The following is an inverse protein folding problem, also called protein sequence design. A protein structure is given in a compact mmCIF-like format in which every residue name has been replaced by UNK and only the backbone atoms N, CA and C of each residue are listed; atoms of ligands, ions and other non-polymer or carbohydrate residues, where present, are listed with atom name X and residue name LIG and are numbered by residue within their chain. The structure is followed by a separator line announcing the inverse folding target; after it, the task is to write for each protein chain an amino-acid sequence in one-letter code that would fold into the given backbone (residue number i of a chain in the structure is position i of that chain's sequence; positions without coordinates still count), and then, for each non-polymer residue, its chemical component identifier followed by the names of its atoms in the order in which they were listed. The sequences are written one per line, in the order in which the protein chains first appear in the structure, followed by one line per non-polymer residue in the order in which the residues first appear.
data_IF_728686381134
#
_entry.id   IF_728686381134
#
_cell.length_a   1.000
_cell.length_b   1.000
_cell.length_c   1.000
_cell.angle_alpha   90.00
_cell.angle_beta   90.00
_cell.angle_gamma   90.00
#
_symmetry.space_group_name_H-M   'P 1'
#
loop_
_entity.id
_entity.type
_entity.pdbx_description
1 polymer ?
#
# COMPACT_ATOMS: atom_id res chain seq x y z
N UNK A 1 6.40 -8.87 -13.91
CA UNK A 1 4.88 -8.67 -14.05
C UNK A 1 3.81 -9.94 -13.69
N UNK A 2 2.47 -8.93 -12.97
CA UNK A 2 1.69 -10.14 -12.47
C UNK A 2 0.34 -9.45 -12.99
N UNK A 3 -0.92 -9.89 -12.73
CA UNK A 3 -1.78 -9.64 -13.28
C UNK A 3 -3.22 -9.09 -12.20
N UNK A 4 -3.66 -8.07 -11.95
CA UNK A 4 -4.13 -8.23 -10.46
C UNK A 4 -5.77 -7.77 -10.75
N UNK A 5 -6.96 -8.12 -10.27
CA UNK A 5 -8.30 -8.23 -10.53
C UNK A 5 -8.77 -6.89 -9.78
N UNK A 6 -9.46 -5.46 -10.33
CA UNK A 6 -9.78 -4.64 -9.62
C UNK A 6 -10.87 -4.70 -10.08
N UNK A 7 -12.20 -4.79 -9.13
CA UNK A 7 -13.75 -5.00 -9.41
C UNK A 7 -13.91 -5.84 -10.62
N UNK A 8 -14.24 -5.72 -11.63
CA UNK A 8 -14.63 -6.49 -13.09
C UNK A 8 -13.75 -6.13 -14.20
N UNK A 9 -12.60 -5.72 -13.61
CA UNK A 9 -11.29 -5.51 -14.59
C UNK A 9 -9.76 -6.32 -14.02
N UNK A 10 -9.26 -6.50 -15.03
CA UNK A 10 -7.93 -6.89 -14.72
C UNK A 10 -6.79 -6.19 -15.23
N UNK A 11 -5.64 -5.35 -14.23
CA UNK A 11 -4.65 -4.26 -14.79
C UNK A 11 -3.21 -5.16 -14.47
N UNK A 12 -2.56 -5.50 -15.25
CA UNK A 12 -1.17 -5.73 -15.77
C UNK A 12 -0.44 -4.62 -14.59
N UNK A 13 0.26 -5.54 -13.36
CA UNK A 13 1.09 -4.53 -12.29
C UNK A 13 2.50 -5.04 -12.88
N UNK A 14 3.62 -4.31 -13.19
CA UNK A 14 5.05 -4.14 -12.98
C UNK A 14 5.33 -3.63 -11.76
N UNK A 15 6.16 -4.74 -11.11
CA UNK A 15 7.50 -4.57 -9.84
C UNK A 15 8.32 -3.44 -10.56
N UNK A 16 8.64 -2.45 -9.78
CA UNK A 16 9.05 -1.47 -10.04
C UNK A 16 10.52 -1.91 -9.08
N UNK A 17 10.61 -2.81 -8.31
CA UNK A 17 11.46 -3.26 -7.32
C UNK A 17 11.39 -4.48 -7.21
N UNK A 18 12.48 -5.39 -6.10
CA UNK A 18 12.23 -6.83 -5.79
C UNK A 18 11.20 -6.70 -4.80
N UNK A 19 10.06 -7.37 -5.03
CA UNK A 19 8.66 -7.92 -4.05
C UNK A 19 8.98 -9.22 -3.32
N UNK A 20 9.31 -9.91 -2.37
CA UNK A 20 9.41 -10.87 -1.78
C UNK A 20 8.02 -11.64 -1.59
N UNK A 21 8.14 -12.46 -1.81
CA UNK A 21 6.98 -13.98 -1.73
C UNK A 21 6.10 -13.09 -0.17
N UNK A 22 4.90 -13.25 0.54
CA UNK A 22 4.50 -12.69 1.28
C UNK A 22 4.43 -11.29 1.70
N UNK A 23 4.71 -10.23 0.72
CA UNK A 23 4.41 -8.98 0.68
C UNK A 23 3.72 -8.12 -0.24
N UNK A 24 3.52 -6.78 0.48
CA UNK A 24 2.49 -6.48 -0.64
C UNK A 24 2.98 -5.28 -1.71
N UNK A 25 2.30 -5.14 -2.96
CA UNK A 25 2.70 -4.79 -4.06
C UNK A 25 1.57 -3.85 -4.25
N UNK A 26 2.02 -2.68 -4.71
CA UNK A 26 1.00 -1.29 -4.84
C UNK A 26 0.31 -1.72 -6.03
N UNK A 27 -1.35 -1.51 -5.68
CA UNK A 27 -1.92 -1.89 -7.32
C UNK A 27 -2.24 -0.44 -8.42
N UNK A 28 -2.11 0.24 -7.18
CA UNK A 28 -2.72 1.99 -7.41
C UNK A 28 -1.71 2.68 -7.08
N UNK A 29 -1.29 3.92 -8.23
CA UNK A 29 -0.65 5.05 -6.77
C UNK A 29 -1.21 5.35 -5.75
N UNK A 30 -0.48 5.46 -4.93
CA UNK A 30 -1.16 6.00 -3.41
C UNK A 30 -0.21 7.75 -2.83
N UNK A 31 -1.03 8.57 -2.92
CA UNK A 31 -0.54 9.34 -2.36
C UNK A 31 0.63 9.85 -1.24
N UNK A 32 1.36 10.45 -0.46
CA UNK A 32 1.44 10.75 0.73
C UNK A 32 0.07 10.71 1.85
N UNK A 33 -0.49 10.18 2.91
CA UNK A 33 -0.99 10.26 3.51
C UNK A 33 -2.45 9.62 3.16
N UNK A 34 -2.43 8.78 2.08
CA UNK A 34 -3.43 8.20 1.51
C UNK A 34 -3.56 6.63 1.94
N UNK A 35 -4.66 6.52 1.94
CA UNK A 35 -5.21 5.26 2.65
C UNK A 35 -4.53 3.94 1.70
N UNK A 36 -3.77 3.29 2.36
CA UNK A 36 -3.57 1.45 2.06
C UNK A 36 -4.98 0.95 2.41
N UNK A 37 -5.48 0.08 1.40
CA UNK A 37 -6.73 -0.68 1.93
C UNK A 37 -6.07 -2.34 2.06
N UNK A 38 -6.53 -3.01 2.40
CA UNK A 38 -6.41 -4.72 2.67
C UNK A 38 -7.25 -5.29 3.22
N UNK A 39 -7.88 -6.16 2.21
CA UNK A 39 -9.35 -7.22 3.07
C UNK A 39 -10.29 -6.13 3.24
N UNK A 40 -10.46 -5.02 2.48
CA UNK A 40 -11.54 -4.34 2.75
C UNK A 40 -11.32 -2.50 3.40
N UNK A 41 -10.54 -3.13 4.57
CA UNK A 41 -10.29 -2.32 5.48
C UNK A 41 -8.87 -1.75 5.31
N UNK A 42 -8.81 -0.12 6.40
CA UNK A 42 -7.63 0.21 6.34
C UNK A 42 -6.51 -0.20 6.83
N UNK A 43 -5.52 -0.40 6.71
CA UNK A 43 -4.30 -1.07 7.12
C UNK A 43 -3.56 0.01 7.77
N UNK A 44 -3.42 1.39 7.04
CA UNK A 44 -2.14 2.48 7.36
C UNK A 44 -2.30 3.61 6.28
N UNK A 45 -1.61 4.50 6.91
CA UNK A 45 -1.82 5.39 5.56
C UNK A 45 -0.26 5.59 4.64
N UNK A 46 -0.13 6.06 3.74
CA UNK A 46 0.88 6.04 3.07
C UNK A 46 1.92 7.10 3.69
N UNK A 47 3.18 6.84 4.42
CA UNK A 47 4.11 8.00 4.61
C UNK A 47 4.99 8.73 3.66
N UNK A 48 5.09 8.43 2.78
CA UNK A 48 5.41 8.83 1.38
C UNK A 48 4.88 8.61 0.22
N UNK A 49 4.82 9.03 -1.22
CA UNK A 49 3.97 8.99 -1.95
C UNK A 49 4.23 6.98 -2.63
N UNK A 50 3.31 6.53 -2.78
CA UNK A 50 3.64 4.97 -3.58
C UNK A 50 3.25 4.78 -4.83
N UNK A 51 4.08 4.46 -5.57
CA UNK A 51 3.79 4.40 -7.37
C UNK A 51 2.96 2.96 -7.45
N UNK A 52 2.31 2.80 -8.18
CA UNK A 52 2.05 1.22 -8.52
C UNK A 52 3.00 0.38 -8.92
N UNK A 53 2.97 -0.65 -8.77
CA UNK A 53 4.00 -1.65 -8.64
C UNK A 53 4.95 -1.49 -7.33
N UNK A 54 5.28 -0.93 -6.44
CA UNK A 54 5.95 -0.56 -5.37
C UNK A 54 5.68 -1.30 -4.34
N UNK A 55 7.02 -2.06 -3.43
CA UNK A 55 6.97 -2.59 -2.51
C UNK A 55 5.62 -1.87 -1.05
N UNK A 56 4.86 -2.16 -0.71
CA UNK A 56 4.30 -1.58 0.46
C UNK A 56 4.59 -2.53 1.75
N UNK A 57 5.68 -1.46 2.33
CA UNK A 57 6.23 -1.95 3.67
C UNK A 57 6.50 -0.97 4.92
N UNK A 58 7.11 -0.94 5.80
CA UNK A 58 7.29 -0.10 6.91
C UNK A 58 7.64 0.75 7.02
N UNK A 59 8.60 1.10 5.64
CA UNK A 59 9.36 2.19 5.21
C UNK A 59 8.36 3.43 4.56
N UNK A 60 7.32 2.86 3.96
CA UNK A 60 6.33 3.55 2.87
C UNK A 60 5.14 3.95 3.80
N UNK A 61 4.62 3.03 5.18
CA UNK A 61 3.48 2.40 5.62
C UNK A 61 3.27 2.59 7.25
N UNK A 62 2.72 3.44 7.48
CA UNK A 62 2.25 4.10 8.88
C UNK A 62 0.92 3.30 9.11
N UNK A 63 0.84 2.28 10.10
CA UNK A 63 0.07 1.58 10.98
C UNK A 63 -1.09 3.13 11.35
N UNK A 64 -2.64 2.26 11.10
CA UNK A 64 -3.48 3.44 11.30
C UNK A 64 -4.53 3.10 12.83
N UNK A 65 -3.84 1.82 13.24
CA UNK A 65 -4.44 1.57 14.42
C UNK A 65 -3.26 1.57 15.63
N UNK A 66 -3.26 1.68 16.69
CA UNK A 66 -2.80 1.82 18.05
C UNK A 66 -1.88 2.89 18.25
N UNK A 67 -2.12 3.77 17.38
CA UNK A 67 -1.43 5.38 17.46
C UNK A 67 -1.46 6.36 18.33
N UNK A 68 -1.55 5.36 19.94
CA UNK A 68 -1.59 6.42 20.56
C UNK A 68 -0.34 7.68 21.15
N UNK A 69 1.03 7.68 20.34
CA UNK A 69 1.56 8.50 20.04
C UNK A 69 0.18 9.79 19.46
N UNK A 70 -0.33 9.87 18.86
CA UNK A 70 -1.25 10.78 17.66
C UNK A 70 -1.72 11.49 18.70
N UNK A 71 -2.46 11.35 19.53
CA UNK A 71 -2.85 12.30 20.68
C UNK A 71 -2.09 13.17 21.43
N UNK A 72 -1.40 12.35 21.42
CA UNK A 72 -0.21 13.39 22.86
C UNK A 72 0.39 15.19 22.13
N UNK A 73 -0.36 15.56 20.99
CA UNK A 73 -0.03 16.47 20.44
C UNK A 73 -1.46 17.94 20.26
#
# INVERSE_FOLDING_TARGET
MVEARIGQRIVPVRATESVPFGFKIALIDVPKGGDVLKYGEVIGRASQPISAGQLVHVHNLEGARGRGDLQAR
#
